data_IF_268029407613
#
_entry.id   IF_268029407613
#
_cell.length_a   1.000
_cell.length_b   1.000
_cell.length_c   1.000
_cell.angle_alpha   90.00
_cell.angle_beta   90.00
_cell.angle_gamma   90.00
#
_symmetry.space_group_name_H-M   'P 1'
#
loop_
_entity.id
_entity.type
_entity.pdbx_description
1 polymer ?
#
# COMPACT_ATOMS: atom_id res chain seq x y z
N UNK A 1 -11.37 -9.52 -17.76
CA UNK A 1 -12.00 -8.99 -16.67
C UNK A 1 -11.25 -8.53 -15.12
N UNK A 2 -11.37 -7.94 -14.63
CA UNK A 2 -10.66 -7.60 -13.49
C UNK A 2 -10.86 -6.65 -12.60
N UNK A 3 -11.51 -6.74 -10.83
CA UNK A 3 -11.76 -5.80 -10.41
C UNK A 3 -10.65 -5.65 -9.24
N UNK A 4 -11.01 -4.52 -8.32
CA UNK A 4 -10.11 -3.96 -7.47
C UNK A 4 -11.00 -3.29 -6.31
N UNK A 5 -10.81 -3.98 -5.16
CA UNK A 5 -11.50 -3.53 -3.69
C UNK A 5 -10.94 -3.12 -2.98
N UNK A 6 -10.82 -2.16 -2.45
CA UNK A 6 -10.08 -1.60 -1.39
C UNK A 6 -10.67 -0.48 -0.10
N UNK A 7 -10.75 -1.25 1.39
CA UNK A 7 -11.17 -0.81 2.07
C UNK A 7 -10.19 -0.06 2.89
N UNK A 8 -10.35 1.03 3.85
CA UNK A 8 -9.42 1.74 4.67
C UNK A 8 -9.29 2.67 5.59
N UNK A 9 -10.24 2.10 6.59
CA UNK A 9 -10.95 3.08 7.59
C UNK A 9 -9.69 3.29 8.36
N UNK A 10 -9.56 4.81 9.10
CA UNK A 10 -9.00 5.49 9.81
C UNK A 10 -9.51 6.35 11.16
N UNK A 11 -8.80 5.72 12.39
CA UNK A 11 -9.91 6.32 13.74
C UNK A 11 -8.57 7.37 14.01
N UNK A 12 -8.77 8.72 14.21
CA UNK A 12 -7.65 9.69 15.26
C UNK A 12 -8.39 10.13 16.51
N UNK A 13 -7.28 9.92 17.64
CA UNK A 13 -7.98 10.74 18.39
C UNK A 13 -7.32 11.65 18.83
N UNK A 14 -7.88 12.45 19.57
CA UNK A 14 -6.68 13.84 19.80
C UNK A 14 -6.67 13.79 21.55
N UNK A 15 -5.40 13.24 21.86
CA UNK A 15 -4.91 12.99 23.35
C UNK A 15 -4.61 14.41 24.37
N UNK A 16 -4.11 15.77 23.30
CA UNK A 16 -3.82 16.43 24.46
C UNK A 16 -4.20 17.84 22.88
N UNK A 17 -4.06 19.16 23.20
CA UNK A 17 -4.40 19.91 22.44
C UNK A 17 -3.81 20.38 21.44
N UNK A 18 -2.51 19.66 21.09
CA UNK A 18 -1.48 19.38 20.35
C UNK A 18 -1.06 18.00 19.33
N UNK A 19 -1.42 17.22 20.46
CA UNK A 19 -1.59 15.56 19.60
C UNK A 19 -2.60 14.90 19.51
N UNK A 20 -2.39 14.07 18.52
CA UNK A 20 -3.51 12.91 17.77
C UNK A 20 -2.62 11.99 17.72
N UNK A 21 -3.08 10.85 18.33
CA UNK A 21 -2.80 9.45 18.33
C UNK A 21 -4.19 8.58 17.13
N UNK A 22 -3.27 7.59 16.26
CA UNK A 22 -4.79 7.05 15.30
C UNK A 22 -3.65 6.01 14.87
N UNK A 23 -5.04 5.39 14.01
CA UNK A 23 -4.63 4.32 13.13
C UNK A 23 -5.81 3.97 11.85
N UNK A 24 -4.70 3.30 11.07
CA UNK A 24 -5.56 2.72 10.24
C UNK A 24 -5.61 1.80 9.57
N UNK A 25 -6.56 0.96 9.14
CA UNK A 25 -6.54 -0.52 8.71
C UNK A 25 -6.96 -0.91 7.40
N UNK A 26 -6.09 -1.35 6.34
CA UNK A 26 -6.34 -1.03 5.28
C UNK A 26 -6.76 -2.65 4.33
N UNK A 27 -7.34 -3.39 3.98
CA UNK A 27 -7.38 -4.59 3.02
C UNK A 27 -8.05 -4.29 1.55
N UNK A 28 -6.96 -4.97 0.69
CA UNK A 28 -7.20 -4.77 -0.54
C UNK A 28 -7.45 -6.27 -1.29
N UNK A 29 -7.87 -6.59 -2.11
CA UNK A 29 -8.27 -7.48 -3.19
C UNK A 29 -8.50 -6.94 -4.48
N UNK A 30 -7.34 -7.69 -4.88
CA UNK A 30 -7.22 -7.40 -6.95
C UNK A 30 -7.94 -8.82 -7.70
N UNK A 31 -8.31 -8.72 -8.22
CA UNK A 31 -8.39 -10.03 -9.07
C UNK A 31 -7.97 -9.61 -10.45
N UNK A 32 -7.28 -9.89 -11.17
CA UNK A 32 -7.38 -9.97 -12.33
C UNK A 32 -7.11 -11.49 -13.74
N UNK A 33 -8.43 -11.38 -14.23
CA UNK A 33 -8.42 -12.37 -15.43
C UNK A 33 -7.98 -12.31 -17.03
N UNK A 34 -7.15 -12.39 -18.05
CA UNK A 34 -7.19 -12.28 -18.79
C UNK A 34 -7.25 -13.47 -19.86
N UNK A 35 -8.14 -13.58 -20.53
CA UNK A 35 -8.91 -14.86 -21.55
C UNK A 35 -8.16 -14.53 -22.59
N UNK A 36 -7.17 -14.97 -23.01
CA UNK A 36 -6.69 -15.00 -24.77
C UNK A 36 -5.66 -13.42 -24.64
N UNK A 37 -5.03 -13.01 -24.05
CA UNK A 37 -3.98 -12.07 -24.43
C UNK A 37 -2.72 -12.43 -25.14
N UNK A 38 -2.74 -12.17 -26.47
CA UNK A 38 -1.31 -12.49 -27.45
C UNK A 38 -0.70 -11.39 -27.15
N UNK A 39 0.27 -11.02 -26.96
CA UNK A 39 0.88 -9.57 -26.78
C UNK A 39 2.23 -10.12 -27.65
N UNK A 40 2.14 -9.54 -29.01
CA UNK A 40 3.27 -9.67 -29.33
C UNK A 40 4.49 -8.84 -29.30
N UNK A 41 5.10 -9.02 -28.60
CA UNK A 41 6.60 -8.33 -27.90
C UNK A 41 7.55 -9.35 -28.71
N UNK A 42 8.05 -9.19 -30.03
CA UNK A 42 9.43 -9.85 -30.36
C UNK A 42 10.02 -11.49 -30.07
N UNK A 43 8.92 -12.07 -30.34
CA UNK A 43 8.78 -13.58 -29.08
C UNK A 43 7.31 -14.44 -29.60
N UNK A 44 6.95 -15.02 -29.95
CA UNK A 44 5.99 -15.93 -29.82
C UNK A 44 5.72 -16.21 -28.26
N UNK A 45 5.40 -14.91 -27.29
CA UNK A 45 4.77 -15.78 -26.01
C UNK A 45 3.07 -15.34 -26.17
N UNK A 46 2.66 -16.54 -26.34
CA UNK A 46 1.28 -17.41 -26.31
C UNK A 46 0.62 -17.13 -24.30
N UNK A 47 0.34 -16.02 -24.03
CA UNK A 47 -0.48 -16.31 -22.23
C UNK A 47 -1.94 -16.88 -22.72
N UNK A 48 -2.31 -17.75 -22.69
CA UNK A 48 -3.59 -18.38 -22.53
C UNK A 48 -3.71 -18.69 -20.96
N UNK A 49 -4.52 -17.52 -20.80
CA UNK A 49 -5.49 -17.92 -19.37
C UNK A 49 -4.60 -17.26 -18.57
N UNK A 50 -4.48 -16.32 -18.18
CA UNK A 50 -3.67 -15.67 -16.76
C UNK A 50 -4.41 -15.24 -15.82
N UNK A 51 -4.87 -16.00 -14.56
CA UNK A 51 -5.57 -15.57 -13.48
C UNK A 51 -4.41 -14.98 -12.28
N UNK A 52 -5.02 -14.16 -11.82
CA UNK A 52 -4.08 -13.45 -10.81
C UNK A 52 -5.19 -13.12 -9.70
N UNK A 53 -4.69 -13.41 -8.66
CA UNK A 53 -5.42 -13.14 -7.16
C UNK A 53 -4.71 -12.42 -6.15
N UNK A 54 -4.60 -11.34 -5.74
CA UNK A 54 -3.86 -11.02 -4.55
C UNK A 54 -4.76 -10.52 -4.02
N UNK A 55 -4.60 -10.57 -2.44
CA UNK A 55 -4.64 -10.36 -1.35
C UNK A 55 -3.14 -9.59 -0.47
N UNK A 56 -4.23 -8.32 -0.18
CA UNK A 56 -3.16 -7.22 0.78
C UNK A 56 -3.77 -6.67 1.86
N UNK A 57 -3.51 -6.62 3.38
CA UNK A 57 -3.52 -6.36 4.26
C UNK A 57 -2.69 -5.31 5.46
N UNK A 58 -2.86 -4.13 5.89
CA UNK A 58 -1.95 -3.42 7.10
C UNK A 58 -2.15 -2.66 7.41
N UNK A 59 -1.94 -2.72 8.48
CA UNK A 59 -2.15 -1.74 9.67
C UNK A 59 -1.14 -0.82 10.01
N UNK A 60 -1.67 0.86 10.13
CA UNK A 60 -0.93 2.32 10.41
C UNK A 60 -1.36 2.82 11.64
N UNK A 61 -0.28 2.55 12.62
CA UNK A 61 -0.01 3.87 13.85
C UNK A 61 0.10 5.14 13.33
N UNK A 62 -0.34 6.10 13.37
CA UNK A 62 -0.39 7.59 13.18
C UNK A 62 -0.28 8.50 14.48
N UNK A 63 0.80 9.40 14.42
CA UNK A 63 0.92 10.40 15.25
C UNK A 63 1.02 11.31 14.63
N UNK A 64 -0.17 12.43 15.20
CA UNK A 64 0.03 13.95 14.83
C UNK A 64 0.39 14.87 15.41
N UNK A 65 0.78 15.92 15.40
CA UNK A 65 1.39 16.87 16.08
C UNK A 65 1.20 18.02 15.28
N UNK A 66 0.11 18.83 16.30
CA UNK A 66 -0.41 20.22 15.87
C UNK A 66 0.33 21.49 15.92
N UNK A 67 0.53 22.45 15.15
CA UNK A 67 1.01 23.45 15.05
C UNK A 67 0.46 24.47 14.53
N UNK A 68 -0.35 25.33 15.75
CA UNK A 68 -1.11 26.77 15.07
C UNK A 68 -0.33 27.72 14.19
N UNK A 69 -0.97 28.23 13.56
CA UNK A 69 -0.05 29.19 12.69
C UNK A 69 -0.37 30.82 13.36
N UNK A 70 0.55 31.19 14.27
CA UNK A 70 -0.09 32.29 14.74
C UNK A 70 -0.92 32.31 15.76
N UNK A 71 -1.70 33.56 15.91
CA UNK A 71 -3.08 33.31 16.45
C UNK A 71 -4.55 32.74 15.61
N UNK A 72 -4.43 32.16 14.57
CA UNK A 72 -5.31 31.76 13.92
C UNK A 72 -5.95 30.33 14.63
N UNK A 73 -7.05 30.33 14.58
CA UNK A 73 -7.68 29.33 15.30
C UNK A 73 -8.08 28.23 13.63
N UNK A 74 -7.94 29.02 12.88
CA UNK A 74 -8.85 28.19 11.43
C UNK A 74 -7.44 27.30 10.45
N UNK A 75 -6.12 28.05 11.17
CA UNK A 75 -5.02 27.33 10.42
C UNK A 75 -3.60 26.66 11.20
N UNK A 76 -3.52 25.51 10.33
CA UNK A 76 -2.47 24.78 11.18
C UNK A 76 -1.57 24.06 10.22
N UNK A 77 -0.87 24.07 10.47
CA UNK A 77 0.29 23.02 10.52
C UNK A 77 0.44 21.95 11.28
N UNK A 78 0.40 20.38 10.45
CA UNK A 78 0.93 19.43 11.31
C UNK A 78 1.92 18.43 10.58
N UNK A 79 2.18 17.75 12.01
CA UNK A 79 3.59 16.78 11.43
C UNK A 79 3.07 15.38 11.74
N UNK A 80 2.74 14.47 10.31
CA UNK A 80 2.25 13.35 10.76
C UNK A 80 3.23 12.38 10.76
N UNK A 81 3.94 11.49 12.18
CA UNK A 81 4.73 10.04 11.98
C UNK A 81 3.44 8.99 11.47
N UNK A 82 3.94 8.07 10.76
CA UNK A 82 3.31 7.01 10.37
C UNK A 82 4.50 5.62 10.54
N UNK A 83 3.85 4.73 11.29
CA UNK A 83 3.98 3.36 11.54
C UNK A 83 3.07 2.17 10.77
N UNK A 84 3.94 1.94 9.83
CA UNK A 84 2.96 0.84 8.97
C UNK A 84 3.64 -0.62 8.90
N UNK A 85 2.75 -1.49 8.93
CA UNK A 85 3.17 -3.36 8.64
C UNK A 85 1.76 -3.76 7.58
N UNK A 86 2.60 -4.39 6.96
CA UNK A 86 1.53 -5.07 6.38
C UNK A 86 1.79 -6.16 5.42
N UNK A 87 1.34 -7.22 5.14
CA UNK A 87 1.76 -8.29 4.43
C UNK A 87 0.54 -8.40 3.17
N UNK A 88 0.53 -9.58 1.83
CA UNK A 88 -0.23 -9.82 1.10
C UNK A 88 0.68 -11.04 0.77
N UNK A 89 -0.56 -11.68 -0.19
CA UNK A 89 -0.37 -13.34 -0.63
C UNK A 89 -1.16 -12.75 -2.23
N UNK A 90 -0.16 -13.07 -2.92
CA UNK A 90 -0.52 -13.36 -4.14
C UNK A 90 -0.90 -14.58 -5.42
N UNK A 91 -1.68 -14.62 -6.06
CA UNK A 91 -1.42 -16.39 -6.52
C UNK A 91 -1.65 -15.72 -8.22
N UNK A 92 -0.74 -16.22 -8.75
CA UNK A 92 -0.64 -16.51 -10.11
C UNK A 92 -0.65 -17.28 -11.19
N UNK A 93 -1.80 -17.75 -11.79
CA UNK A 93 -1.83 -19.19 -12.96
C UNK A 93 -2.10 -18.80 -14.20
N UNK A 94 -0.73 -19.31 -14.95
CA UNK A 94 -0.76 -19.16 -15.93
C UNK A 94 -0.65 -20.25 -16.62
N UNK A 95 -1.60 -20.80 -18.21
CA UNK A 95 -1.03 -21.57 -19.08
C UNK A 95 -2.67 -22.38 -19.17
N UNK A 96 -2.45 -23.61 -20.17
CA UNK A 96 -4.29 -24.37 -20.03
C UNK A 96 -3.68 -25.45 -20.21
N UNK A 97 -4.20 -26.45 -19.95
CA UNK A 97 -3.92 -28.04 -19.73
C UNK A 97 -3.13 -28.60 -18.89
N UNK A 98 -2.50 -29.03 -19.54
CA UNK A 98 -1.49 -29.97 -17.97
C UNK A 98 0.21 -29.12 -18.39
N UNK A 99 0.12 -27.73 -19.23
CA UNK A 99 1.11 -26.80 -18.85
C UNK A 99 0.64 -25.61 -17.77
N UNK A 100 -0.24 -25.98 -17.21
CA UNK A 100 -0.40 -24.81 -16.16
C UNK A 100 0.84 -24.29 -14.88
N UNK A 101 0.94 -23.29 -15.13
CA UNK A 101 2.04 -23.20 -14.00
C UNK A 101 1.15 -21.86 -12.74
N UNK A 102 1.68 -22.13 -11.35
CA UNK A 102 1.43 -21.85 -10.70
C UNK A 102 2.57 -21.01 -10.00
N UNK A 103 2.30 -19.47 -9.65
CA UNK A 103 3.25 -18.89 -8.63
C UNK A 103 2.27 -18.19 -7.74
N UNK A 104 2.74 -18.86 -6.69
CA UNK A 104 2.39 -17.96 -4.90
C UNK A 104 3.90 -16.80 -4.21
N UNK A 105 3.35 -16.11 -4.45
CA UNK A 105 4.00 -15.10 -3.52
C UNK A 105 3.21 -14.22 -2.12
N UNK A 106 4.28 -14.07 -0.99
CA UNK A 106 4.18 -13.61 0.15
C UNK A 106 4.98 -12.41 0.09
N UNK A 107 4.65 -11.51 0.60
CA UNK A 107 5.27 -10.10 1.02
C UNK A 107 4.85 -9.58 2.06
N UNK A 108 5.84 -9.17 2.91
CA UNK A 108 6.00 -8.58 4.39
C UNK A 108 6.31 -6.89 3.93
N UNK A 109 5.82 -5.65 4.47
CA UNK A 109 6.07 -4.64 4.31
C UNK A 109 6.23 -4.08 5.51
N UNK A 110 7.01 -3.03 5.92
CA UNK A 110 7.18 -1.95 6.42
C UNK A 110 7.79 -0.69 6.34
N UNK A 111 7.08 0.12 6.81
CA UNK A 111 6.86 1.79 6.31
C UNK A 111 7.38 2.52 7.28
N UNK A 112 8.29 3.44 7.90
CA UNK A 112 8.28 4.26 8.66
C UNK A 112 8.42 5.72 8.16
N UNK A 113 7.44 6.88 8.43
CA UNK A 113 6.98 8.11 7.62
C UNK A 113 6.99 8.74 8.02
N UNK A 114 7.08 10.54 7.63
CA UNK A 114 6.81 11.60 8.17
C UNK A 114 6.31 12.29 7.16
N UNK A 115 5.26 12.83 7.25
CA UNK A 115 4.44 13.53 6.61
C UNK A 115 3.96 14.92 6.93
N UNK A 116 4.79 16.29 6.80
CA UNK A 116 4.35 17.44 6.87
C UNK A 116 3.04 17.98 6.28
N UNK A 117 2.33 18.40 6.85
CA UNK A 117 1.63 19.01 6.32
C UNK A 117 0.33 20.74 6.53
N UNK A 118 -0.75 20.83 5.94
CA UNK A 118 -1.06 22.31 6.22
C UNK A 118 -2.61 21.34 6.47
N UNK A 119 -3.36 22.53 7.97
CA UNK A 119 -4.68 22.44 7.70
C UNK A 119 -5.74 23.63 7.76
N UNK A 120 -6.80 23.49 7.28
CA UNK A 120 -7.32 24.61 7.46
C UNK A 120 -9.43 24.35 7.73
N UNK A 121 -9.63 24.77 8.92
CA UNK A 121 -10.56 24.21 9.22
C UNK A 121 -11.97 24.95 8.73
N UNK A 122 -13.08 24.53 8.11
CA UNK A 122 -13.84 25.20 7.33
C UNK A 122 -15.09 25.66 8.61
N UNK A 123 -15.03 24.99 9.56
CA UNK A 123 -15.98 24.81 10.37
C UNK A 123 -15.95 24.29 11.82
N UNK A 124 -16.06 24.00 12.69
CA UNK A 124 -16.17 23.04 14.15
C UNK A 124 -15.84 21.53 14.08
N UNK A 125 -15.68 21.12 12.62
CA UNK A 125 -16.84 19.87 12.40
C UNK A 125 -15.58 19.20 11.35
N UNK A 126 -15.06 20.26 10.53
CA UNK A 126 -14.78 19.64 8.80
C UNK A 126 -13.57 20.50 8.92
N UNK A 127 -12.75 20.00 8.04
CA UNK A 127 -11.47 20.65 7.58
C UNK A 127 -10.75 19.85 6.24
N UNK A 128 -9.92 20.92 5.79
CA UNK A 128 -9.14 20.61 4.65
C UNK A 128 -7.60 20.45 4.54
N UNK A 129 -7.15 19.16 4.41
CA UNK A 129 -5.90 19.07 4.39
C UNK A 129 -5.00 18.65 3.19
N UNK A 130 -3.91 19.11 3.36
CA UNK A 130 -2.83 19.19 2.68
C UNK A 130 -1.26 18.46 2.59
N UNK A 131 -1.47 17.21 2.34
CA UNK A 131 -0.08 16.70 2.42
C UNK A 131 1.26 17.35 1.61
N UNK A 132 2.12 17.84 2.20
CA UNK A 132 3.16 18.45 1.42
C UNK A 132 4.16 17.38 1.09
N UNK A 133 4.02 16.18 1.46
CA UNK A 133 5.16 15.38 1.26
C UNK A 133 5.20 14.16 2.05
N UNK A 134 6.12 13.40 1.70
CA UNK A 134 6.42 11.97 2.57
C UNK A 134 7.95 11.59 2.92
N UNK A 135 8.35 11.62 3.88
CA UNK A 135 9.39 11.51 3.57
C UNK A 135 9.96 10.03 4.48
N UNK A 136 10.22 8.85 4.14
CA UNK A 136 10.20 8.05 4.84
C UNK A 136 11.22 6.67 4.35
N UNK A 137 10.92 5.54 5.38
CA UNK A 137 11.73 4.46 5.12
C UNK A 137 10.90 3.07 4.91
N UNK A 138 11.57 2.53 3.53
CA UNK A 138 10.52 1.43 3.16
C UNK A 138 11.30 0.23 3.73
N UNK A 139 10.96 -1.24 4.25
CA UNK A 139 11.48 -1.99 3.91
C UNK A 139 10.27 -3.12 3.56
N UNK A 140 10.35 -3.86 2.38
CA UNK A 140 10.01 -4.83 1.35
C UNK A 140 10.82 -5.98 1.63
N UNK A 141 10.06 -7.43 1.73
CA UNK A 141 10.54 -9.19 1.78
C UNK A 141 9.45 -9.18 1.38
N UNK A 142 9.75 -10.30 -0.17
CA UNK A 142 9.09 -10.62 -0.67
C UNK A 142 9.84 -12.51 -1.27
N UNK A 143 8.87 -13.10 -1.26
CA UNK A 143 9.08 -14.80 -1.00
C UNK A 143 8.27 -15.11 -2.14
N UNK A 144 8.71 -15.66 -2.72
CA UNK A 144 8.46 -16.10 -4.10
C UNK A 144 8.16 -17.90 -4.11
N UNK A 145 7.52 -18.86 -4.60
CA UNK A 145 7.29 -19.88 -4.59
C UNK A 145 6.94 -20.37 -6.45
N UNK A 146 7.48 -20.99 -7.42
CA UNK A 146 6.82 -21.19 -8.68
C UNK A 146 6.97 -22.64 -8.37
N UNK A 147 5.94 -23.10 -9.25
CA UNK A 147 5.52 -24.58 -9.46
C UNK A 147 5.92 -25.63 -7.89
N UNK A 148 4.90 -26.61 -7.51
CA UNK A 148 5.00 -27.58 -6.79
C UNK A 148 6.00 -28.53 -6.99
N UNK A 149 6.84 -28.55 -8.15
CA UNK A 149 7.76 -29.39 -8.90
C UNK A 149 9.26 -28.93 -9.11
N UNK A 150 9.14 -27.90 -9.00
CA UNK A 150 10.19 -26.77 -9.33
C UNK A 150 10.04 -26.04 -8.33
N UNK A 151 10.51 -26.09 -6.49
CA UNK A 151 11.11 -25.13 -5.87
C UNK A 151 11.66 -24.27 -5.76
N UNK A 152 11.41 -23.18 -7.13
CA UNK A 152 12.29 -21.70 -7.34
C UNK A 152 12.03 -20.88 -5.79
N UNK A 153 12.30 -21.03 -4.44
CA UNK A 153 12.27 -20.01 -3.44
C UNK A 153 12.89 -18.81 -4.24
N UNK A 154 12.32 -17.61 -4.55
CA UNK A 154 13.43 -16.33 -4.40
C UNK A 154 12.66 -15.66 -3.09
N UNK A 155 13.82 -15.54 -3.00
CA UNK A 155 13.14 -14.35 -1.51
C UNK A 155 14.14 -13.15 -2.51
N UNK A 156 13.64 -12.40 -1.59
CA UNK A 156 13.83 -10.57 -2.11
C UNK A 156 13.92 -9.31 -1.30
N UNK A 157 14.47 -8.85 -0.82
CA UNK A 157 15.14 -7.93 0.24
C UNK A 157 14.93 -6.61 -0.15
N UNK A 158 14.38 -5.64 -0.24
CA UNK A 158 14.69 -4.16 -0.54
C UNK A 158 14.40 -2.94 0.30
N UNK A 159 15.30 -2.48 0.74
CA UNK A 159 14.94 -1.30 1.65
C UNK A 159 14.84 0.25 0.55
N UNK A 160 14.47 1.05 0.61
CA UNK A 160 13.91 2.21 -0.56
C UNK A 160 13.76 3.16 0.87
N UNK A 161 14.78 4.24 0.72
CA UNK A 161 14.72 5.82 0.92
C UNK A 161 13.49 6.63 0.36
N UNK A 162 12.43 6.90 0.52
CA UNK A 162 11.30 7.71 -0.25
C UNK A 162 11.27 9.32 0.21
N UNK A 163 11.50 9.92 -0.94
CA UNK A 163 10.62 11.47 -0.62
C UNK A 163 10.20 11.68 -1.89
N UNK A 164 8.46 11.77 -1.28
CA UNK A 164 7.51 12.15 -2.33
C UNK A 164 7.63 13.62 -2.09
N UNK A 165 7.67 14.89 -3.07
CA UNK A 165 7.36 16.44 -3.06
C UNK A 165 6.20 16.36 -4.19
N UNK A 166 5.51 16.70 -3.31
CA UNK A 166 4.27 17.16 -4.67
C UNK A 166 4.40 19.13 -4.61
#
# INVERSE_FOLDING_TARGET
IGYTFKVSPMFCYIVKDNLGLGGRFAYERSLTKLDNASIKISGDLDMNNVYSLSHSYSGMAIMRNYISIGNSSRFGLFNELQLSLGGGESKMVHGSGESLTGTFERSFNFNIGIAPGLMAFLNDYTAIEVNVGLLGFNYSHVKQTTDQVYTGKRSQNMANFKVNIF
#
